data_IF_759314837124
#
_entry.id   IF_759314837124
#
_cell.length_a   1.000
_cell.length_b   1.000
_cell.length_c   1.000
_cell.angle_alpha   90.00
_cell.angle_beta   90.00
_cell.angle_gamma   90.00
#
_symmetry.space_group_name_H-M   'P 1'
#
loop_
_entity.id
_entity.type
_entity.pdbx_description
1 polymer ?
#
# COMPACT_ATOMS: atom_id res chain seq x y z
N UNK A 1 10.45 0.81 2.66
CA UNK A 1 10.90 1.57 1.50
C UNK A 1 10.83 0.62 0.15
N UNK A 2 9.79 0.75 -0.58
CA UNK A 2 9.94 0.34 -1.82
C UNK A 2 10.32 0.85 -2.93
N UNK A 3 10.44 1.74 -3.47
CA UNK A 3 11.58 2.61 -4.42
C UNK A 3 12.70 3.47 -4.30
N UNK A 4 13.66 3.43 -5.07
CA UNK A 4 14.81 4.14 -4.60
C UNK A 4 14.39 5.86 -4.73
N UNK A 5 13.23 6.24 -5.05
CA UNK A 5 13.02 7.88 -4.65
C UNK A 5 12.64 7.95 -2.92
N UNK A 6 12.22 6.56 -2.63
CA UNK A 6 11.57 6.67 -0.61
C UNK A 6 12.91 6.51 -0.21
N UNK A 7 14.09 5.64 -0.82
CA UNK A 7 14.86 5.20 -0.09
C UNK A 7 15.72 7.12 -0.41
N UNK A 8 16.39 7.52 -1.31
CA UNK A 8 16.90 9.07 -1.23
C UNK A 8 15.90 9.96 -0.44
N UNK A 9 14.97 9.98 -0.52
CA UNK A 9 14.34 10.92 0.48
C UNK A 9 14.14 10.64 1.52
N UNK A 10 14.19 9.74 2.26
CA UNK A 10 13.82 9.44 3.79
C UNK A 10 15.63 8.78 4.62
N UNK A 11 16.22 7.93 4.02
CA UNK A 11 17.25 7.59 4.58
C UNK A 11 18.56 8.39 3.90
N UNK A 12 18.57 9.43 2.95
CA UNK A 12 19.89 10.27 2.65
C UNK A 12 19.70 11.42 3.34
N UNK A 13 18.49 11.85 3.78
CA UNK A 13 18.46 12.97 4.35
C UNK A 13 18.47 13.30 5.77
N UNK A 14 19.28 13.79 6.56
CA UNK A 14 19.41 14.05 7.99
C UNK A 14 18.09 13.56 9.12
N UNK A 15 16.69 13.54 9.01
CA UNK A 15 16.33 12.70 9.38
C UNK A 15 16.18 11.86 9.67
N UNK A 16 17.09 11.19 8.63
CA UNK A 16 17.25 9.80 9.21
C UNK A 16 18.35 9.51 10.11
N UNK A 17 18.85 10.07 10.37
CA UNK A 17 20.23 10.12 11.45
C UNK A 17 19.71 10.67 12.95
N UNK A 18 18.80 11.56 12.68
CA UNK A 18 18.11 11.81 13.73
C UNK A 18 17.02 11.28 14.49
N UNK A 19 16.49 10.19 13.92
CA UNK A 19 15.56 8.88 13.89
C UNK A 19 16.72 7.95 14.38
N UNK A 20 17.78 7.67 14.14
CA UNK A 20 18.31 6.52 14.16
C UNK A 20 19.26 6.87 15.83
N UNK A 21 19.40 8.28 16.27
CA UNK A 21 19.49 8.52 17.09
C UNK A 21 18.90 8.49 18.80
N UNK A 22 17.59 8.46 18.29
CA UNK A 22 16.40 8.34 19.47
C UNK A 22 15.29 7.21 19.20
N UNK A 23 15.47 6.14 18.42
CA UNK A 23 14.82 5.47 17.79
C UNK A 23 15.44 4.05 17.51
N UNK A 24 14.98 2.85 18.07
CA UNK A 24 15.28 1.61 16.84
C UNK A 24 14.45 1.35 16.12
N UNK A 25 14.73 1.48 14.74
CA UNK A 25 13.85 1.71 13.40
C UNK A 25 14.29 -0.09 12.34
N UNK A 26 13.21 -0.11 12.23
CA UNK A 26 13.04 -1.44 11.38
C UNK A 26 12.15 -1.00 10.09
N UNK A 27 13.25 -1.26 8.90
CA UNK A 27 13.08 -0.92 7.53
C UNK A 27 12.40 -2.32 6.73
N UNK A 28 12.09 -2.16 6.11
CA UNK A 28 11.22 -3.02 5.12
C UNK A 28 11.38 -2.76 4.20
N UNK A 29 12.31 -2.96 3.15
CA UNK A 29 12.92 -3.30 1.37
C UNK A 29 13.09 -4.25 1.01
N UNK A 30 13.01 -4.24 -0.38
CA UNK A 30 13.36 -5.33 -1.58
C UNK A 30 14.91 -5.41 -0.97
N UNK A 31 15.73 -4.16 -0.49
CA UNK A 31 17.19 -4.46 -0.85
C UNK A 31 17.56 -4.67 0.74
N UNK A 32 16.63 -5.54 1.70
CA UNK A 32 17.78 -5.92 2.91
C UNK A 32 18.12 -6.54 2.62
N UNK A 33 18.99 -7.27 1.81
CA UNK A 33 19.98 -8.40 1.37
C UNK A 33 21.30 -7.59 0.48
N UNK A 34 20.89 -6.29 0.03
CA UNK A 34 22.33 -5.78 -1.01
C UNK A 34 23.05 -5.50 0.00
N UNK A 35 24.57 -5.50 -0.13
CA UNK A 35 25.98 -5.48 0.59
C UNK A 35 25.73 -3.42 0.53
N UNK A 36 26.42 -3.28 -0.56
CA UNK A 36 26.28 -1.83 -0.69
C UNK A 36 24.71 -1.13 -0.26
N UNK A 37 23.70 -1.28 -0.13
CA UNK A 37 23.04 -0.76 0.62
C UNK A 37 22.57 -0.90 1.88
N UNK A 38 23.15 -2.41 2.73
CA UNK A 38 23.39 -2.32 3.69
C UNK A 38 24.89 -1.42 4.38
N UNK A 39 26.06 -1.30 3.46
CA UNK A 39 26.74 -0.63 4.27
C UNK A 39 26.83 0.89 4.28
N UNK A 40 26.01 1.62 3.63
CA UNK A 40 25.30 3.05 3.18
C UNK A 40 24.30 3.04 4.68
N UNK A 41 23.11 2.41 4.80
CA UNK A 41 22.63 2.53 5.35
C UNK A 41 22.64 1.84 7.34
N UNK A 42 22.72 0.79 7.29
CA UNK A 42 23.36 -0.34 8.36
C UNK A 42 23.55 1.38 9.43
N UNK A 43 23.06 1.34 10.95
CA UNK A 43 23.24 2.10 11.92
C UNK A 43 23.07 1.10 13.23
N UNK A 44 23.71 1.25 14.40
CA UNK A 44 23.08 0.74 15.78
C UNK A 44 22.17 0.87 15.93
N UNK A 45 20.66 -0.42 15.78
CA UNK A 45 19.55 -0.23 16.10
C UNK A 45 18.66 -0.38 15.32
N UNK A 46 19.64 0.04 13.82
CA UNK A 46 18.33 0.09 12.81
C UNK A 46 18.45 -1.65 12.37
N UNK A 47 16.87 -1.99 11.91
CA UNK A 47 16.75 -3.55 11.22
C UNK A 47 16.37 -3.85 10.16
N UNK A 48 17.39 -4.62 9.33
CA UNK A 48 16.33 -4.59 7.64
C UNK A 48 15.50 -6.18 7.13
N UNK A 49 14.27 -5.59 6.96
CA UNK A 49 13.69 -7.05 6.61
C UNK A 49 13.19 -6.92 5.16
N UNK A 50 12.63 -8.26 4.32
CA UNK A 50 12.24 -7.94 2.76
C UNK A 50 10.98 -7.09 3.23
N UNK A 51 10.56 -6.39 2.39
CA UNK A 51 9.24 -5.52 1.97
C UNK A 51 8.55 -6.80 1.42
N UNK A 52 7.60 -7.53 1.69
CA UNK A 52 7.00 -8.33 1.05
C UNK A 52 5.28 -8.40 0.87
N UNK A 53 4.61 -9.16 0.45
CA UNK A 53 3.33 -9.28 0.11
C UNK A 53 2.79 -10.85 0.22
N UNK A 54 1.90 -10.91 1.59
CA UNK A 54 1.91 -12.21 1.82
C UNK A 54 0.22 -12.77 0.98
N UNK A 55 0.51 -12.93 -0.59
CA UNK A 55 -0.85 -13.68 -1.27
C UNK A 55 -2.04 -13.87 -0.73
N UNK A 56 -2.92 -13.64 -0.88
CA UNK A 56 -4.23 -14.10 -0.58
C UNK A 56 -4.43 -15.33 -0.72
N UNK A 57 -4.21 -16.47 -0.17
CA UNK A 57 -4.64 -17.62 -0.35
C UNK A 57 -5.81 -18.58 -0.56
N UNK A 58 -6.75 -17.89 -0.34
CA UNK A 58 -8.24 -18.36 -0.28
C UNK A 58 -9.15 -18.50 -2.17
N UNK A 59 -9.03 -18.91 -3.27
CA UNK A 59 -8.87 -19.27 -3.86
C UNK A 59 -10.51 -17.84 -4.22
N UNK A 60 -11.27 -17.92 -3.61
CA UNK A 60 -12.18 -16.73 -3.23
C UNK A 60 -12.25 -15.28 -3.25
N UNK A 61 -11.13 -15.64 -2.32
CA UNK A 61 -10.37 -13.84 -1.66
C UNK A 61 -10.20 -13.30 -3.02
N UNK A 62 -8.84 -14.10 -4.21
CA UNK A 62 -8.45 -13.49 -4.55
C UNK A 62 -9.52 -13.12 -6.12
N UNK A 63 -10.71 -13.89 -6.12
CA UNK A 63 -11.77 -13.17 -7.24
C UNK A 63 -11.86 -12.26 -6.89
N UNK A 64 -12.34 -11.83 -5.44
CA UNK A 64 -13.01 -10.94 -4.77
C UNK A 64 -11.90 -9.72 -4.83
N UNK A 65 -11.07 -9.62 -4.75
CA UNK A 65 -9.76 -9.11 -4.80
C UNK A 65 -9.59 -8.14 -6.35
N UNK A 66 -9.71 -9.02 -7.68
CA UNK A 66 -10.00 -8.56 -8.90
C UNK A 66 -10.63 -7.68 -8.84
N UNK A 67 -11.85 -8.14 -8.81
CA UNK A 67 -13.26 -7.84 -8.72
C UNK A 67 -13.72 -6.48 -8.16
N UNK A 68 -12.98 -5.89 -6.77
CA UNK A 68 -13.18 -4.71 -6.02
C UNK A 68 -11.78 -4.05 -7.09
N UNK A 69 -10.63 -4.18 -7.53
CA UNK A 69 -9.58 -3.64 -8.24
C UNK A 69 -10.68 -3.09 -9.69
N UNK A 70 -11.18 -4.10 -10.51
CA UNK A 70 -11.94 -3.43 -11.28
C UNK A 70 -12.93 -2.31 -10.86
N UNK A 71 -13.68 -2.38 -10.18
CA UNK A 71 -14.38 -1.79 -9.82
C UNK A 71 -14.02 -0.21 -9.30
N UNK A 72 -12.69 -0.55 -8.42
CA UNK A 72 -11.94 0.90 -7.99
C UNK A 72 -11.70 1.39 -9.36
N UNK A 73 -11.09 1.05 -10.31
CA UNK A 73 -10.61 1.55 -11.59
C UNK A 73 -11.56 2.32 -12.72
N UNK A 74 -12.98 1.77 -12.34
CA UNK A 74 -14.05 2.15 -13.19
C UNK A 74 -14.94 3.19 -12.29
N UNK A 75 -14.98 3.26 -11.02
CA UNK A 75 -14.61 4.92 -10.20
C UNK A 75 -13.82 6.01 -10.45
N UNK A 76 -12.73 5.97 -10.12
CA UNK A 76 -11.64 7.08 -10.73
C UNK A 76 -11.80 6.98 -12.60
N UNK A 77 -12.32 6.12 -13.08
CA UNK A 77 -12.53 6.73 -14.46
C UNK A 77 -14.09 7.51 -14.93
N UNK A 78 -15.14 7.25 -13.70
CA UNK A 78 -15.92 7.82 -13.91
C UNK A 78 -16.33 8.97 -13.02
N UNK A 79 -15.40 9.10 -12.38
CA UNK A 79 -14.97 10.75 -11.42
C UNK A 79 -14.45 12.52 -12.79
N UNK A 80 -15.98 12.77 -13.16
CA UNK A 80 -15.55 13.77 -13.04
C UNK A 80 -14.44 14.62 -13.09
N UNK A 81 -13.88 14.32 -11.75
CA UNK A 81 -13.17 15.69 -11.05
C UNK A 81 -11.66 15.16 -11.53
N UNK A 82 -11.48 13.73 -11.77
CA UNK A 82 -10.33 12.94 -12.57
C UNK A 82 -9.93 12.30 -13.25
N UNK A 83 -11.07 12.71 -14.29
CA UNK A 83 -11.50 11.98 -15.33
C UNK A 83 -10.06 11.98 -16.45
N UNK A 84 -9.83 13.06 -16.76
CA UNK A 84 -8.60 13.67 -17.52
C UNK A 84 -7.19 13.07 -17.61
N UNK A 85 -6.65 12.52 -16.44
CA UNK A 85 -5.30 12.17 -16.12
C UNK A 85 -5.50 10.74 -16.12
N UNK A 86 -6.60 9.75 -15.31
CA UNK A 86 -6.88 8.19 -15.35
C UNK A 86 -7.11 8.24 -16.60
N UNK A 87 -8.05 8.37 -17.36
CA UNK A 87 -9.01 8.01 -18.03
C UNK A 87 -7.91 7.94 -19.35
N UNK A 88 -6.58 8.97 -19.43
CA UNK A 88 -5.74 8.84 -20.72
C UNK A 88 -4.79 7.77 -20.58
N UNK A 89 -4.44 7.60 -19.16
CA UNK A 89 -3.44 6.45 -18.62
C UNK A 89 -4.07 5.15 -18.90
N UNK A 90 -5.15 5.09 -18.46
CA UNK A 90 -5.96 3.54 -18.50
C UNK A 90 -6.16 3.26 -20.11
N UNK A 91 -6.70 4.19 -20.95
CA UNK A 91 -7.04 4.10 -22.19
C UNK A 91 -5.86 3.45 -23.38
N UNK A 92 -4.78 4.10 -23.25
CA UNK A 92 -3.20 3.96 -23.44
C UNK A 92 -2.71 2.42 -23.28
N UNK A 93 -3.22 1.51 -21.71
CA UNK A 93 -2.82 0.46 -21.49
C UNK A 93 -3.47 -0.25 -21.08
N UNK A 94 -5.01 -0.30 -21.53
CA UNK A 94 -5.90 -0.97 -21.67
C UNK A 94 -6.62 -2.12 -22.86
N UNK A 95 -5.84 -3.38 -23.11
CA UNK A 95 -6.46 -4.34 -23.47
C UNK A 95 -7.82 -4.51 -23.55
N UNK A 96 -9.04 -4.10 -24.45
CA UNK A 96 -10.49 -4.24 -24.71
C UNK A 96 -10.84 -5.06 -23.74
N UNK A 97 -10.73 -6.10 -23.74
CA UNK A 97 -11.08 -6.84 -22.67
C UNK A 97 -11.14 -6.46 -21.19
N UNK A 98 -10.10 -5.82 -20.81
CA UNK A 98 -10.23 -5.10 -19.21
C UNK A 98 -11.10 -3.73 -19.02
N UNK A 99 -11.66 -2.92 -20.75
CA UNK A 99 -12.23 -2.00 -20.51
C UNK A 99 -13.48 -2.55 -20.49
N UNK A 100 -14.40 -3.45 -21.05
CA UNK A 100 -15.21 -4.48 -20.81
C UNK A 100 -16.04 -4.64 -19.37
N UNK A 101 -15.03 -5.53 -18.77
CA UNK A 101 -15.01 -6.00 -17.68
C UNK A 101 -14.89 -4.77 -16.66
N UNK A 102 -14.29 -3.60 -16.74
CA UNK A 102 -14.14 -2.59 -15.72
C UNK A 102 -15.70 -2.05 -15.78
N UNK A 103 -16.23 -1.50 -16.94
CA UNK A 103 -17.56 -0.58 -16.94
C UNK A 103 -18.58 -1.85 -16.85
N UNK A 104 -18.46 -3.20 -16.82
CA UNK A 104 -19.07 -4.10 -16.14
C UNK A 104 -19.14 -3.80 -14.57
N UNK A 105 -17.76 -3.83 -13.99
CA UNK A 105 -17.94 -4.38 -12.59
C UNK A 105 -18.54 -2.70 -11.76
N UNK A 106 -18.17 -1.84 -12.86
CA UNK A 106 -18.45 -0.58 -12.36
C UNK A 106 -19.92 -0.02 -12.20
N UNK A 107 -20.14 -0.50 -13.41
CA UNK A 107 -22.10 -0.58 -13.52
C UNK A 107 -22.86 -1.32 -11.98
N UNK A 108 -22.70 -2.46 -12.18
CA UNK A 108 -22.74 -3.18 -10.83
C UNK A 108 -22.52 -2.38 -9.02
N UNK A 109 -21.12 -1.63 -9.42
CA UNK A 109 -21.00 -0.91 -7.77
C UNK A 109 -22.10 0.05 -7.96
N UNK A 110 -22.07 0.67 -8.98
CA UNK A 110 -23.19 2.00 -8.94
C UNK A 110 -24.49 1.78 -8.67
N UNK A 111 -24.84 0.53 -8.89
CA UNK A 111 -26.30 0.28 -8.68
C UNK A 111 -26.39 -0.33 -6.95
N UNK A 112 -25.44 -0.97 -7.25
CA UNK A 112 -25.39 -1.54 -5.19
C UNK A 112 -23.76 -1.02 -4.87
N UNK A 113 -23.93 0.01 -4.06
CA UNK A 113 -22.76 0.77 -3.48
C UNK A 113 -22.02 0.10 -1.81
N UNK A 114 -23.30 -0.53 -1.78
CA UNK A 114 -22.98 -1.45 -0.10
C UNK A 114 -22.08 -2.41 -0.29
N UNK A 115 -22.13 -2.93 -1.55
CA UNK A 115 -21.54 -4.30 -1.99
C UNK A 115 -19.83 -3.92 -2.42
N UNK A 116 -19.49 -2.66 -2.69
CA UNK A 116 -18.54 -2.29 -2.72
C UNK A 116 -17.60 -1.83 -1.20
N UNK A 117 -18.62 -1.15 -0.86
CA UNK A 117 -17.90 -1.27 0.95
C UNK A 117 -17.88 -2.79 1.82
N UNK A 118 -19.01 -3.73 1.44
CA UNK A 118 -18.80 -4.96 2.08
C UNK A 118 -17.32 -5.83 1.32
N UNK A 119 -16.90 -5.88 -0.10
CA UNK A 119 -16.22 -5.95 -0.66
C UNK A 119 -14.45 -5.53 0.24
N UNK A 120 -14.90 -4.18 -0.03
CA UNK A 120 -13.47 -3.63 0.64
C UNK A 120 -13.14 -4.15 2.21
N UNK A 121 -14.21 -3.94 2.68
CA UNK A 121 -14.51 -4.28 4.34
C UNK A 121 -13.42 -6.06 4.15
N UNK A 122 -14.13 -7.26 3.55
CA UNK A 122 -13.53 -8.09 3.56
C UNK A 122 -12.32 -8.61 2.75
N UNK A 123 -11.77 -7.85 1.71
CA UNK A 123 -10.68 -7.42 1.48
C UNK A 123 -9.39 -7.38 2.85
N UNK A 124 -9.88 -6.29 3.35
CA UNK A 124 -9.04 -5.76 4.78
C UNK A 124 -8.90 -6.56 5.59
N UNK A 125 -10.04 -7.81 5.71
CA UNK A 125 -9.83 -8.92 7.15
C UNK A 125 -8.82 -9.86 6.15
N UNK A 126 -8.82 -10.02 4.72
CA UNK A 126 -7.82 -10.89 3.97
C UNK A 126 -6.22 -10.08 3.74
N UNK A 127 -5.92 -9.32 4.40
CA UNK A 127 -4.97 -9.03 4.81
C UNK A 127 -3.51 -9.13 5.66
N UNK A 128 -4.69 -10.04 6.36
CA UNK A 128 -3.74 -10.18 7.97
C UNK A 128 -2.64 -10.93 6.99
N UNK A 129 -0.87 -10.38 7.50
CA UNK A 129 -0.50 -11.20 7.78
C UNK A 129 0.43 -11.97 8.81
N UNK A 130 0.60 -13.03 9.04
CA UNK A 130 1.74 -13.61 10.17
C UNK A 130 2.74 -12.75 10.00
N UNK A 131 3.68 -13.04 9.00
CA UNK A 131 5.11 -12.08 8.74
C UNK A 131 5.04 -10.78 9.63
N UNK A 132 4.16 -9.91 9.25
CA UNK A 132 4.15 -8.91 9.93
C UNK A 132 3.67 -8.71 11.15
N UNK A 133 2.75 -9.52 11.43
CA UNK A 133 2.13 -9.45 13.06
C UNK A 133 3.07 -9.72 13.84
N UNK A 134 4.42 -11.24 13.56
CA UNK A 134 5.36 -11.56 14.14
C UNK A 134 6.23 -10.87 14.38
N UNK A 135 6.29 -9.58 13.28
CA UNK A 135 7.58 -8.41 13.50
C UNK A 135 6.79 -7.35 14.38
N UNK A 136 5.68 -6.78 14.37
CA UNK A 136 4.75 -6.39 15.46
C UNK A 136 4.90 -6.41 16.80
N UNK A 137 4.93 -7.87 16.96
CA UNK A 137 4.91 -8.17 18.41
C UNK A 137 6.64 -8.25 19.11
N UNK A 138 7.37 -8.70 17.83
CA UNK A 138 8.47 -8.73 18.65
C UNK A 138 9.37 -7.30 18.77
N UNK A 139 8.86 -6.23 18.05
CA UNK A 139 9.61 -5.08 18.00
C UNK A 139 8.77 -3.99 18.63
N UNK A 140 7.45 -3.93 18.91
CA UNK A 140 6.03 -3.13 19.44
C UNK A 140 6.22 -1.84 18.82
N UNK A 141 6.13 -1.37 17.62
CA UNK A 141 6.36 -0.32 17.54
C UNK A 141 5.45 0.89 17.61
N UNK A 142 6.01 2.03 18.46
CA UNK A 142 4.89 2.59 18.45
C UNK A 142 4.59 3.87 17.42
N UNK A 143 5.51 3.62 16.32
CA UNK A 143 4.43 4.05 15.11
C UNK A 143 4.67 3.23 14.15
N UNK A 144 4.23 3.42 12.72
CA UNK A 144 4.47 2.65 11.65
C UNK A 144 4.12 3.59 10.56
N UNK A 145 5.45 3.91 9.52
CA UNK A 145 5.40 4.67 8.68
C UNK A 145 5.82 4.40 7.55
N UNK A 146 4.54 4.66 6.32
CA UNK A 146 4.97 3.97 5.13
C UNK A 146 5.14 5.28 3.87
N UNK A 147 6.15 4.47 2.86
CA UNK A 147 6.03 5.81 1.84
C UNK A 147 5.75 5.58 0.30
N UNK A 148 4.68 4.63 0.44
CA UNK A 148 3.60 4.08 -0.59
C UNK A 148 2.73 3.71 -0.56
N UNK A 149 1.69 4.09 -0.11
CA UNK A 149 0.41 3.30 0.64
C UNK A 149 -0.73 3.05 -0.75
N UNK A 150 -0.11 3.17 -2.01
CA UNK A 150 -0.88 2.28 -2.90
C UNK A 150 0.06 0.82 -3.51
N UNK A 151 0.47 0.54 -2.62
CA UNK A 151 1.25 -0.84 -2.89
C UNK A 151 0.89 -1.66 -1.93
N UNK A 152 0.27 -3.31 -2.17
CA UNK A 152 -0.18 -4.09 -1.49
C UNK A 152 0.73 -4.37 -0.23
N UNK A 153 1.26 -4.35 -0.54
CA UNK A 153 3.02 -4.82 0.61
C UNK A 153 2.45 -3.72 1.62
N UNK A 154 2.76 -2.02 1.34
CA UNK A 154 2.49 -1.46 2.30
C UNK A 154 1.16 -1.46 2.56
N UNK A 155 0.12 -1.56 2.16
CA UNK A 155 -0.99 -2.02 2.58
C UNK A 155 -1.57 -2.89 3.65
N UNK A 156 -0.84 -3.90 3.60
CA UNK A 156 -0.60 -5.31 4.59
C UNK A 156 -0.08 -4.64 5.73
N UNK A 157 0.50 -3.90 5.45
CA UNK A 157 1.91 -3.28 7.45
C UNK A 157 0.72 -2.60 7.60
N UNK A 158 0.41 -1.97 6.98
CA UNK A 158 -0.66 -1.00 7.67
C UNK A 158 -1.99 -1.41 8.03
N UNK A 159 -2.79 -2.17 7.65
CA UNK A 159 -3.89 -2.97 8.53
C UNK A 159 -3.51 -4.06 9.18
N UNK A 160 -2.45 -4.56 9.48
CA UNK A 160 -1.82 -5.05 10.71
C UNK A 160 -1.23 -4.27 11.39
N UNK A 161 -0.58 -3.16 11.58
CA UNK A 161 -0.26 -2.01 12.66
C UNK A 161 -1.66 -1.27 13.35
N UNK A 162 -2.48 -1.06 12.32
CA UNK A 162 -4.08 -0.65 12.66
C UNK A 162 -4.88 -2.00 13.77
N UNK A 163 -4.41 -3.43 13.63
CA UNK A 163 -5.09 -4.16 14.57
C UNK A 163 -4.27 -3.96 15.46
N UNK A 164 -3.23 -4.01 15.67
CA UNK A 164 -2.27 -4.06 16.92
C UNK A 164 -2.35 -2.31 17.94
N UNK A 165 -3.21 -1.43 17.30
CA UNK A 165 -3.69 -0.42 17.83
C UNK A 165 -2.29 0.57 17.90
N UNK A 166 -1.52 0.50 16.66
CA UNK A 166 -0.36 0.86 16.63
C UNK A 166 -0.64 2.82 15.44
N UNK A 167 -0.01 3.52 15.71
CA UNK A 167 -0.24 4.82 15.12
C UNK A 167 0.28 4.59 13.88
N UNK A 168 -0.61 5.21 12.30
CA UNK A 168 0.44 5.37 11.52
C UNK A 168 0.19 6.37 10.65
N UNK A 169 1.36 6.50 9.91
CA UNK A 169 1.50 7.63 8.92
C UNK A 169 1.94 7.52 7.58
N UNK A 170 1.49 8.05 6.75
CA UNK A 170 1.70 7.90 4.62
C UNK A 170 2.11 8.86 4.35
N UNK A 171 3.56 8.90 3.84
CA UNK A 171 3.92 9.79 2.64
C UNK A 171 3.44 9.79 1.63
N UNK A 172 3.09 10.95 1.03
CA UNK A 172 2.45 10.34 0.03
C UNK A 172 3.37 11.69 -1.17
N UNK A 173 4.06 11.26 -2.18
CA UNK A 173 5.22 11.87 -2.52
C UNK A 173 4.37 12.98 -3.67
N UNK A 174 3.34 12.94 -4.06
CA UNK A 174 3.13 13.65 -4.94
C UNK A 174 1.46 13.65 -5.22
N UNK A 175 1.00 15.31 -5.32
CA UNK A 175 -0.72 14.87 -5.03
C UNK A 175 -1.08 14.28 -6.09
N UNK A 176 -0.70 13.90 -7.60
CA UNK A 176 -1.58 13.51 -8.80
C UNK A 176 -1.50 11.65 -8.59
N UNK A 177 -0.58 10.96 -7.22
CA UNK A 177 -0.68 10.30 -6.81
C UNK A 177 -2.38 9.95 -6.15
N UNK A 178 -3.07 10.64 -5.52
CA UNK A 178 -3.68 10.53 -5.03
C UNK A 178 -4.93 10.75 -5.77
N UNK A 179 -5.15 11.07 -6.80
CA UNK A 179 -5.64 11.40 -8.31
C UNK A 179 -5.39 10.26 -9.46
N UNK A 180 -4.48 9.95 -9.74
CA UNK A 180 -3.76 8.77 -10.87
C UNK A 180 -3.71 7.35 -10.19
N UNK A 181 -3.24 7.39 -8.77
CA UNK A 181 -2.86 5.39 -8.58
C UNK A 181 -3.81 4.84 -7.75
N UNK A 182 -4.93 5.51 -7.58
CA UNK A 182 -6.32 4.57 -6.75
C UNK A 182 -6.61 5.01 -5.85
N UNK A 183 -7.36 3.76 -4.68
CA UNK A 183 -7.96 4.49 -3.77
C UNK A 183 -6.68 3.87 -2.55
N UNK A 184 -6.29 4.53 -1.16
CA UNK A 184 -5.61 4.08 -0.17
C UNK A 184 -6.90 3.24 0.68
N UNK A 185 -6.35 2.11 0.49
CA UNK A 185 -7.18 0.79 1.27
C UNK A 185 -6.98 0.93 2.68
N UNK A 186 -6.08 1.18 3.37
CA UNK A 186 -6.01 1.78 4.69
C UNK A 186 -5.60 3.41 5.11
N UNK A 187 -6.47 4.00 5.37
CA UNK A 187 -6.55 5.37 5.47
C UNK A 187 -5.76 5.36 7.30
N UNK A 188 -4.40 6.25 7.24
CA UNK A 188 -3.80 6.43 8.35
C UNK A 188 -4.33 6.93 9.44
N UNK A 189 -4.19 6.81 10.55
CA UNK A 189 -4.66 8.03 11.82
C UNK A 189 -6.21 7.79 12.10
N UNK A 190 -6.71 6.38 11.67
CA UNK A 190 -8.37 6.37 12.21
C UNK A 190 -8.16 5.71 13.52
#
# INVERSE_FOLDING_TARGET
LPYPMSIRNILRNPLYDLLCSKYKIVIFTPLFNDAIFLEEFKRKGVFFYPLQFDYVRNFFARIVFKFHRLGDRFHFATDKKIHGVYMNRYLYKANLWNERQTKFTGLIFNIFPSLNKWMGKFIKNQLDSPYYCQLIEKYKPCLVFTTHPFIEAENQLLVNAEKYGIKTISLIHSWDNLTGKGRIHCIPGQ
#
